data_IF_889535330458
#
_entry.id   IF_889535330458
#
_cell.length_a   1.000
_cell.length_b   1.000
_cell.length_c   1.000
_cell.angle_alpha   90.00
_cell.angle_beta   90.00
_cell.angle_gamma   90.00
#
_symmetry.space_group_name_H-M   'P 1'
#
loop_
_entity.id
_entity.type
_entity.pdbx_description
1 polymer ?
#
# COMPACT_ATOMS: atom_id res chain seq x y z
N UNK A 1 10.92 19.38 23.01
CA UNK A 1 10.35 18.02 22.23
C UNK A 1 11.51 16.95 21.52
N UNK A 2 11.74 15.78 21.92
CA UNK A 2 11.88 15.15 21.74
C UNK A 2 11.19 14.02 20.72
N UNK A 3 12.16 13.81 19.09
CA UNK A 3 11.56 13.18 18.22
C UNK A 3 12.39 12.06 18.23
N UNK A 4 11.42 10.95 18.34
CA UNK A 4 12.30 9.38 17.89
C UNK A 4 11.29 8.07 17.09
N UNK A 5 11.86 7.17 16.54
CA UNK A 5 11.07 6.79 15.50
C UNK A 5 10.69 4.97 17.13
N UNK A 6 9.96 4.84 16.45
CA UNK A 6 9.16 3.96 17.75
C UNK A 6 9.29 2.70 16.96
N UNK A 7 9.05 2.38 15.90
CA UNK A 7 8.59 1.23 15.33
C UNK A 7 8.85 1.06 13.55
N UNK A 8 9.01 -0.36 12.96
CA UNK A 8 9.14 0.23 11.42
C UNK A 8 8.31 -1.09 11.18
N UNK A 9 8.07 -1.01 10.09
CA UNK A 9 7.49 -2.32 9.48
C UNK A 9 7.59 -2.27 7.94
N UNK A 10 7.92 -2.98 6.83
CA UNK A 10 8.61 -3.72 5.36
C UNK A 10 8.03 -4.29 4.85
N UNK A 11 7.59 -3.72 4.05
CA UNK A 11 6.74 -4.13 2.75
C UNK A 11 7.97 -4.49 1.49
N UNK A 12 8.49 -5.17 0.72
CA UNK A 12 9.35 -5.27 -0.18
C UNK A 12 9.29 -6.41 -1.09
N UNK A 13 10.59 -6.21 -1.90
CA UNK A 13 10.58 -7.36 -3.15
C UNK A 13 11.32 -8.33 -2.43
N UNK A 14 12.32 -8.36 -1.59
CA UNK A 14 12.93 -9.06 -0.84
C UNK A 14 11.60 -9.99 0.69
N UNK A 15 10.47 -9.66 0.76
CA UNK A 15 9.96 -10.08 1.72
C UNK A 15 9.07 -9.46 2.94
N UNK A 16 8.44 -9.40 3.57
CA UNK A 16 8.28 -8.36 4.73
C UNK A 16 9.17 -8.84 6.16
N UNK A 17 9.17 -7.55 6.79
CA UNK A 17 9.43 -7.27 8.22
C UNK A 17 11.01 -7.08 8.30
N UNK A 18 11.59 -6.02 9.00
CA UNK A 18 12.78 -5.45 9.03
C UNK A 18 13.48 -6.37 9.57
N UNK A 19 13.72 -7.29 10.32
CA UNK A 19 14.49 -8.07 10.56
C UNK A 19 15.12 -8.99 9.63
N UNK A 20 13.89 -9.67 9.03
CA UNK A 20 14.21 -10.42 7.75
C UNK A 20 14.54 -9.81 6.37
N UNK A 21 13.95 -8.75 6.13
CA UNK A 21 14.49 -8.32 5.00
C UNK A 21 16.18 -7.44 5.35
N UNK A 22 16.43 -7.22 6.31
CA UNK A 22 17.86 -6.55 6.48
C UNK A 22 18.46 -7.51 6.91
N UNK A 23 18.56 -8.92 7.13
CA UNK A 23 19.59 -9.82 7.11
C UNK A 23 19.70 -10.59 5.71
N UNK A 24 18.66 -10.15 4.75
CA UNK A 24 18.97 -10.83 3.17
C UNK A 24 20.18 -9.89 3.09
N UNK A 25 19.95 -8.25 3.36
CA UNK A 25 20.35 -7.09 2.11
C UNK A 25 21.94 -7.31 3.08
N UNK A 26 22.21 -7.56 4.32
CA UNK A 26 23.37 -7.62 4.93
C UNK A 26 24.55 -9.27 4.11
N UNK A 27 23.71 -10.13 3.89
CA UNK A 27 24.09 -11.14 3.36
C UNK A 27 24.31 -10.37 1.82
N UNK A 28 23.94 -9.61 0.98
CA UNK A 28 24.49 -8.95 0.05
C UNK A 28 23.03 -9.70 -1.31
N UNK A 29 21.84 -10.44 -0.51
CA UNK A 29 20.88 -10.76 -1.47
C UNK A 29 20.71 -9.60 -2.09
N UNK A 30 19.50 -9.56 -3.35
CA UNK A 30 19.09 -8.93 -4.33
C UNK A 30 18.14 -9.26 -4.92
N UNK A 31 16.93 -8.54 -4.70
CA UNK A 31 15.45 -8.75 -5.69
C UNK A 31 15.48 -9.23 -6.77
N UNK A 32 14.97 -10.28 -7.67
CA UNK A 32 15.43 -10.23 -9.26
C UNK A 32 14.01 -9.88 -9.77
N UNK A 33 14.51 -9.16 -10.68
CA UNK A 33 13.16 -8.33 -11.67
C UNK A 33 12.86 -9.56 -12.35
N UNK A 34 11.24 -9.24 -12.48
CA UNK A 34 10.49 -10.18 -13.32
C UNK A 34 9.59 -9.68 -14.38
N UNK A 35 9.91 -10.83 -15.49
CA UNK A 35 9.48 -9.52 -16.84
C UNK A 35 7.85 -9.59 -16.67
N UNK A 36 6.85 -8.86 -16.58
CA UNK A 36 5.96 -8.84 -16.35
C UNK A 36 5.10 -8.33 -18.33
N UNK A 37 3.87 -8.55 -18.54
CA UNK A 37 3.01 -8.04 -19.52
C UNK A 37 2.45 -7.15 -19.26
N UNK A 38 1.86 -6.22 -19.86
CA UNK A 38 0.99 -5.21 -19.77
C UNK A 38 -0.75 -5.86 -19.91
N UNK A 39 -1.13 -5.77 -18.75
CA UNK A 39 -2.65 -6.44 -18.83
C UNK A 39 -3.52 -5.63 -20.12
N UNK A 40 -3.44 -4.91 -20.23
CA UNK A 40 -4.58 -3.94 -21.45
C UNK A 40 -3.63 -3.75 -22.90
N UNK A 41 -2.37 -4.29 -22.69
CA UNK A 41 -1.37 -3.79 -24.23
C UNK A 41 -0.47 -4.36 -24.65
N UNK A 42 0.54 -4.96 -25.11
CA UNK A 42 1.08 -5.89 -25.97
C UNK A 42 2.45 -5.25 -25.60
N UNK A 43 2.66 -4.38 -24.38
CA UNK A 43 4.02 -4.22 -23.88
C UNK A 43 4.50 -5.32 -23.00
N UNK A 44 5.94 -5.58 -22.78
CA UNK A 44 6.89 -6.25 -21.69
C UNK A 44 7.56 -5.20 -21.05
N UNK A 45 7.62 -5.33 -19.74
CA UNK A 45 8.70 -4.68 -19.20
C UNK A 45 9.10 -5.71 -17.94
N UNK A 46 10.39 -4.90 -17.20
CA UNK A 46 10.94 -5.64 -16.28
C UNK A 46 10.60 -5.12 -14.79
N UNK A 47 9.76 -6.04 -14.00
CA UNK A 47 9.55 -5.03 -12.55
C UNK A 47 10.26 -6.47 -11.08
N UNK A 48 10.54 -5.41 -9.91
CA UNK A 48 10.81 -6.43 -8.84
C UNK A 48 9.44 -6.26 -7.97
N UNK A 49 8.61 -7.72 -8.00
CA UNK A 49 7.84 -7.47 -7.29
C UNK A 49 7.94 -7.91 -5.98
N UNK A 50 6.58 -7.33 -5.30
CA UNK A 50 6.61 -7.62 -4.06
C UNK A 50 6.19 -9.29 -3.85
N UNK A 51 6.60 -10.19 -3.31
CA UNK A 51 6.03 -11.96 -3.33
C UNK A 51 4.74 -11.67 -2.31
N UNK A 52 3.71 -12.41 -2.91
CA UNK A 52 2.38 -12.81 -2.27
C UNK A 52 2.30 -12.91 -0.84
N UNK A 53 3.31 -13.70 -0.80
CA UNK A 53 3.99 -14.50 0.51
C UNK A 53 4.20 -12.96 2.10
N UNK A 54 4.93 -11.96 1.41
CA UNK A 54 5.14 -10.52 2.08
C UNK A 54 4.03 -10.29 2.33
N UNK A 55 2.44 -10.66 2.22
CA UNK A 55 0.98 -10.35 2.54
C UNK A 55 0.68 -11.69 3.74
N UNK A 56 1.21 -12.79 3.74
CA UNK A 56 0.65 -13.43 4.31
C UNK A 56 0.38 -13.57 5.64
N UNK A 57 1.27 -12.70 6.69
CA UNK A 57 0.37 -12.52 8.08
C UNK A 57 -0.47 -11.00 8.10
N UNK A 58 -1.04 -10.46 7.15
CA UNK A 58 -2.17 -9.54 6.77
C UNK A 58 -3.38 -10.08 6.71
N UNK A 59 -3.58 -10.11 8.29
CA UNK A 59 -5.18 -10.77 8.35
C UNK A 59 -6.42 -10.57 7.29
N UNK A 60 -7.30 -11.59 6.84
CA UNK A 60 -8.14 -10.80 6.10
C UNK A 60 -8.94 -9.86 6.66
N UNK A 61 -9.07 -8.43 5.56
CA UNK A 61 -9.97 -7.67 6.47
C UNK A 61 -11.00 -7.52 5.13
N UNK A 62 -12.13 -6.58 5.65
CA UNK A 62 -13.13 -6.51 4.52
C UNK A 62 -12.94 -5.59 3.63
N UNK A 63 -12.78 -4.49 4.06
CA UNK A 63 -11.75 -3.41 3.32
C UNK A 63 -10.85 -3.38 2.49
N UNK A 64 -9.78 -4.85 2.96
CA UNK A 64 -8.78 -4.83 2.14
C UNK A 64 -9.02 -5.88 0.61
N UNK A 65 -10.02 -6.71 0.63
CA UNK A 65 -10.73 -7.54 -0.36
C UNK A 65 -10.79 -7.12 -1.58
N UNK A 66 -10.69 -5.96 -1.96
CA UNK A 66 -10.55 -5.54 -3.06
C UNK A 66 -9.96 -4.17 -3.26
N UNK A 67 -8.92 -3.78 -2.37
CA UNK A 67 -7.80 -2.56 -2.17
C UNK A 67 -7.00 -3.02 -3.06
N UNK A 68 -6.24 -1.91 -3.85
CA UNK A 68 -4.92 -1.85 -4.47
C UNK A 68 -3.70 -2.63 -3.69
N UNK A 69 -3.26 -3.01 -4.52
CA UNK A 69 -1.60 -4.06 -4.07
C UNK A 69 -0.90 -2.93 -2.91
N UNK A 70 -0.85 -1.40 -3.40
CA UNK A 70 -0.17 -0.34 -2.44
C UNK A 70 -1.06 -0.39 -1.47
N UNK A 71 -2.26 -0.52 -1.25
CA UNK A 71 -3.06 0.01 -0.02
C UNK A 71 -2.95 -1.23 0.58
N UNK A 72 -2.88 -2.70 0.05
CA UNK A 72 -2.39 -3.91 0.97
C UNK A 72 -1.35 -3.90 1.85
N UNK A 73 0.03 -3.39 1.11
CA UNK A 73 1.39 -3.29 1.44
C UNK A 73 1.34 -2.04 2.33
N UNK A 74 0.57 -0.80 2.23
CA UNK A 74 0.55 -0.21 3.06
C UNK A 74 -0.29 -0.24 4.54
N UNK A 75 -1.40 -1.34 4.72
CA UNK A 75 -1.66 -2.32 5.50
C UNK A 75 -0.62 -2.99 6.05
N UNK A 76 -0.30 -4.10 5.35
CA UNK A 76 0.46 -4.69 6.12
C UNK A 76 1.89 -3.84 6.80
N UNK A 77 2.30 -3.23 6.23
CA UNK A 77 3.69 -2.42 6.93
C UNK A 77 3.17 -1.54 8.01
N UNK A 78 2.34 -0.69 7.63
CA UNK A 78 1.64 0.24 9.00
C UNK A 78 1.54 -0.39 10.85
N UNK A 79 0.75 -1.88 10.12
CA UNK A 79 0.07 -3.03 10.94
C UNK A 79 1.22 -3.16 11.96
N UNK A 80 2.43 -3.97 10.96
CA UNK A 80 3.67 -4.13 11.50
C UNK A 80 4.59 -3.01 12.44
N UNK A 81 4.27 -1.74 11.75
CA UNK A 81 4.87 -0.69 12.45
C UNK A 81 4.90 -0.50 13.60
N UNK A 82 3.23 -0.32 14.07
CA UNK A 82 2.59 -0.22 15.01
C UNK A 82 2.63 -1.18 16.38
N UNK A 83 2.79 -2.55 15.55
CA UNK A 83 2.55 -3.65 16.27
C UNK A 83 4.47 -3.41 17.28
N UNK A 84 5.65 -3.32 16.37
CA UNK A 84 7.15 -3.24 16.41
C UNK A 84 7.16 -1.48 17.81
N UNK A 85 6.39 -0.78 17.13
CA UNK A 85 6.34 0.11 18.33
C UNK A 85 5.53 0.04 19.80
N UNK A 86 4.95 -1.27 19.81
CA UNK A 86 4.12 -1.22 21.00
C UNK A 86 2.85 -1.21 21.60
N UNK A 87 2.13 -0.26 19.78
CA UNK A 87 1.08 1.00 20.73
C UNK A 87 -0.02 0.36 20.07
N UNK A 88 -1.09 0.43 20.71
CA UNK A 88 -2.44 -0.17 20.72
C UNK A 88 -2.77 0.94 20.45
N UNK A 89 -4.36 1.07 19.43
CA UNK A 89 -4.95 2.05 18.64
C UNK A 89 -6.58 1.69 18.57
N UNK A 90 -6.95 2.44 19.95
CA UNK A 90 -8.66 2.41 19.98
C UNK A 90 -9.03 3.59 19.94
N UNK A 91 -10.21 3.82 20.30
CA UNK A 91 -11.65 4.55 20.31
C UNK A 91 -11.09 6.02 21.17
N UNK A 92 -10.02 5.94 21.67
CA UNK A 92 -9.77 7.02 22.76
C UNK A 92 -8.32 7.56 22.02
N UNK A 93 -7.71 7.35 21.06
CA UNK A 93 -6.63 7.77 21.06
C UNK A 93 -6.41 8.01 19.54
N UNK A 94 -6.98 7.29 18.66
CA UNK A 94 -7.15 7.42 17.34
C UNK A 94 -7.51 9.26 16.91
N UNK A 95 -7.80 10.21 17.74
CA UNK A 95 -7.67 11.59 17.43
C UNK A 95 -6.37 12.06 17.40
N UNK A 96 -5.48 11.28 17.83
CA UNK A 96 -4.22 11.98 18.96
C UNK A 96 -3.36 11.55 17.40
N UNK A 97 -3.55 10.74 16.64
CA UNK A 97 -2.42 10.31 15.54
C UNK A 97 -2.79 10.63 14.21
N UNK A 98 -1.68 11.60 13.80
CA UNK A 98 -1.71 11.88 12.46
C UNK A 98 -0.91 10.72 11.58
N UNK A 99 -1.89 10.09 10.69
CA UNK A 99 -1.35 9.73 9.32
C UNK A 99 -0.84 10.49 8.10
N UNK A 100 0.59 10.13 7.92
CA UNK A 100 0.69 11.10 6.70
C UNK A 100 1.67 9.95 5.51
N UNK A 101 0.74 9.82 4.60
CA UNK A 101 1.16 8.77 3.96
C UNK A 101 2.02 9.51 2.19
N UNK A 102 2.89 9.35 1.76
CA UNK A 102 3.58 9.55 0.58
C UNK A 102 4.16 8.32 -0.50
N UNK A 103 3.70 8.95 -1.43
CA UNK A 103 3.97 8.15 -2.58
C UNK A 103 4.24 9.16 -3.82
N UNK A 104 5.07 8.29 -4.81
CA UNK A 104 5.11 8.77 -6.18
C UNK A 104 3.87 8.30 -6.72
N UNK A 105 3.53 7.27 -6.88
CA UNK A 105 2.44 6.68 -8.12
C UNK A 105 1.55 6.15 -7.34
N UNK A 106 0.05 6.58 -7.63
CA UNK A 106 -1.01 5.30 -6.85
C UNK A 106 -1.75 4.07 -8.18
N UNK A 107 -2.86 3.42 -7.76
CA UNK A 107 -3.02 2.31 -8.41
C UNK A 107 -3.43 2.90 -9.49
N UNK A 108 -2.43 3.27 -10.32
CA UNK A 108 -2.51 3.53 -12.02
C UNK A 108 -2.99 2.72 -12.68
N UNK A 109 -3.32 0.65 -12.27
CA UNK A 109 -4.22 0.12 -12.90
C UNK A 109 -5.41 0.25 -12.91
N UNK A 110 -6.15 0.78 -11.86
CA UNK A 110 -7.26 0.75 -11.11
C UNK A 110 -8.10 1.92 -12.31
N UNK A 111 -7.32 3.24 -12.33
CA UNK A 111 -7.41 4.37 -13.28
C UNK A 111 -7.84 3.32 -14.55
N UNK A 112 -6.66 2.70 -15.27
CA UNK A 112 -7.05 1.94 -16.25
C UNK A 112 -8.44 1.06 -16.54
N UNK A 113 -8.33 0.09 -15.92
CA UNK A 113 -9.56 -0.60 -15.37
C UNK A 113 -10.90 0.11 -15.33
N UNK A 114 -10.88 0.90 -14.54
CA UNK A 114 -12.44 1.98 -14.47
C UNK A 114 -12.15 2.34 -15.79
N UNK A 115 -11.62 3.24 -16.57
CA UNK A 115 -12.03 4.21 -18.10
C UNK A 115 -12.05 3.37 -19.01
N UNK A 116 -11.53 1.70 -18.87
CA UNK A 116 -11.07 1.26 -19.88
C UNK A 116 -13.04 0.68 -20.33
N UNK A 117 -13.51 0.37 -19.70
CA UNK A 117 -14.85 0.08 -19.00
C UNK A 117 -16.01 0.77 -20.04
N UNK A 118 -15.87 1.50 -19.62
CA UNK A 118 -16.77 3.16 -19.89
C UNK A 118 -16.27 3.50 -20.94
N UNK A 119 -14.55 3.63 -22.19
CA UNK A 119 -14.64 3.60 -23.00
C UNK A 119 -15.03 2.93 -24.31
N UNK A 120 -14.91 1.28 -24.09
CA UNK A 120 -15.08 0.40 -24.69
C UNK A 120 -17.08 0.10 -24.88
N UNK A 121 -17.50 0.71 -23.72
CA UNK A 121 -19.42 0.46 -23.31
C UNK A 121 -20.01 1.08 -23.18
N UNK A 122 -19.40 2.34 -22.89
CA UNK A 122 -20.38 3.57 -22.44
C UNK A 122 -19.79 4.03 -20.71
N UNK A 123 -20.68 5.01 -20.15
CA UNK A 123 -20.57 5.73 -18.96
C UNK A 123 -21.29 4.52 -17.98
N UNK A 124 -22.35 3.75 -18.24
CA UNK A 124 -23.45 3.15 -17.75
C UNK A 124 -22.31 1.79 -16.68
N UNK A 125 -20.96 1.42 -18.03
CA UNK A 125 -20.30 0.54 -17.08
C UNK A 125 -19.13 0.80 -16.55
N UNK A 126 -19.75 2.15 -15.95
CA UNK A 126 -18.01 2.13 -14.59
C UNK A 126 -18.75 1.64 -13.46
N UNK A 127 -17.60 0.95 -13.32
CA UNK A 127 -17.75 0.32 -12.04
C UNK A 127 -17.30 1.13 -10.94
N UNK A 128 -18.10 1.37 -9.91
CA UNK A 128 -18.43 2.35 -8.49
C UNK A 128 -17.43 1.99 -7.64
N UNK A 129 -17.00 0.24 -7.63
CA UNK A 129 -16.30 -0.25 -6.88
C UNK A 129 -15.17 -0.18 -7.30
N UNK A 130 -14.75 0.10 -8.12
CA UNK A 130 -12.75 0.52 -8.69
C UNK A 130 -12.59 2.21 -8.30
N UNK A 131 -13.36 3.09 -8.31
CA UNK A 131 -13.36 4.46 -8.42
C UNK A 131 -12.25 4.70 -6.95
N UNK A 132 -12.88 4.13 -6.05
CA UNK A 132 -11.60 4.71 -4.60
C UNK A 132 -10.27 3.94 -4.97
N UNK A 133 -10.15 3.31 -5.76
CA UNK A 133 -8.71 2.91 -5.70
C UNK A 133 -8.11 3.55 -7.31
N UNK A 134 -8.34 4.47 -7.67
CA UNK A 134 -8.06 5.44 -8.50
C UNK A 134 -7.41 6.74 -8.06
N UNK A 135 -7.81 7.03 -7.03
CA UNK A 135 -7.20 8.13 -6.69
C UNK A 135 -6.29 7.75 -5.22
N UNK A 136 -4.88 8.78 -5.67
CA UNK A 136 -3.55 8.76 -4.59
C UNK A 136 -3.86 8.63 -2.70
N UNK A 137 -5.10 9.34 -2.38
CA UNK A 137 -5.02 8.68 -0.45
C UNK A 137 -5.69 7.55 -0.86
N UNK A 138 -6.14 6.61 -1.79
CA UNK A 138 -6.87 5.10 -1.15
C UNK A 138 -5.90 4.64 -0.33
N UNK A 139 -4.72 4.26 -0.23
CA UNK A 139 -3.62 3.76 0.82
C UNK A 139 -3.96 4.42 2.33
N UNK A 140 -3.71 5.44 2.19
CA UNK A 140 -3.84 6.08 3.46
C UNK A 140 -5.53 5.98 4.10
N UNK A 141 -6.38 6.01 3.37
CA UNK A 141 -7.55 5.74 3.31
C UNK A 141 -7.80 4.41 4.40
N UNK A 142 -7.70 3.49 3.29
CA UNK A 142 -7.76 2.15 4.33
C UNK A 142 -6.84 1.68 5.19
N UNK A 143 -5.72 2.50 5.36
CA UNK A 143 -4.92 2.23 6.39
C UNK A 143 -5.53 2.71 7.65
N UNK A 144 -5.78 4.29 8.05
CA UNK A 144 -6.22 5.21 8.80
C UNK A 144 -7.50 4.66 9.61
N UNK A 145 -8.33 4.08 8.36
CA UNK A 145 -9.94 3.22 8.66
C UNK A 145 -9.29 2.15 8.96
N UNK A 146 -8.74 1.15 8.94
CA UNK A 146 -8.45 -0.09 9.50
C UNK A 146 -8.09 -0.06 10.69
N UNK A 147 -6.73 0.85 10.89
CA UNK A 147 -5.96 1.69 12.34
C UNK A 147 -6.94 2.42 13.19
N UNK A 148 -8.35 2.61 12.61
CA UNK A 148 -9.06 3.75 13.90
C UNK A 148 -8.48 4.89 13.87
N UNK A 149 -7.31 5.63 12.93
CA UNK A 149 -7.33 7.47 12.96
C UNK A 149 -8.49 7.79 12.52
N UNK A 150 -8.61 8.84 13.53
CA UNK A 150 -9.92 10.01 13.14
C UNK A 150 -8.55 10.99 13.65
N UNK A 151 -7.59 11.90 13.48
CA UNK A 151 -6.64 12.40 13.70
C UNK A 151 -6.40 12.73 11.90
N UNK A 152 -5.80 13.60 11.69
CA UNK A 152 -5.20 14.37 10.76
C UNK A 152 -4.26 13.30 9.76
N UNK A 153 -5.01 12.79 8.49
CA UNK A 153 -4.42 12.22 7.40
C UNK A 153 -4.71 12.80 6.23
N UNK A 154 -2.80 12.36 5.95
CA UNK A 154 -2.72 13.32 4.63
C UNK A 154 -1.91 12.31 3.76
N UNK A 155 -1.94 13.00 2.63
CA UNK A 155 -1.41 12.12 0.98
C UNK A 155 -0.21 13.17 0.67
N UNK A 156 1.13 12.47 0.91
CA UNK A 156 2.01 13.71 -0.17
C UNK A 156 2.57 12.52 -1.30
N UNK A 157 2.37 13.60 -2.26
CA UNK A 157 2.53 13.20 -3.71
C UNK A 157 3.84 13.78 -4.47
N UNK A 158 4.67 13.34 -4.31
CA UNK A 158 6.60 13.85 -5.09
C UNK A 158 7.06 12.17 -5.58
N UNK A 159 7.81 13.15 -6.72
CA UNK A 159 8.84 12.31 -7.19
C UNK A 159 10.26 12.72 -6.90
N UNK A 160 11.22 12.53 -7.39
CA UNK A 160 12.90 12.68 -7.24
C UNK A 160 13.51 14.13 -7.66
N UNK A 161 12.06 14.64 -7.75
CA UNK A 161 12.65 16.42 -8.43
C UNK A 161 11.60 17.60 -8.48
#
# INVERSE_FOLDING_TARGET
MSLAIAGMGWVTPLGNGVDAVWEQLLHGHEASAEKMSEQFGNRSYSAFRVPESALGKLAPHPRLRRASAISRFAAAAGLEALQDAGVTLGSQNGNRIALVFAISNGGVIYTKRFYRDIVETGAQSARPLLFPETVFNAPASHLAAILGITGSTYTLVGDKT
#
